data_IF_902417026988
#
_entry.id   IF_902417026988
#
_cell.length_a   1.000
_cell.length_b   1.000
_cell.length_c   1.000
_cell.angle_alpha   90.00
_cell.angle_beta   90.00
_cell.angle_gamma   90.00
#
_symmetry.space_group_name_H-M   'P 1'
#
loop_
_entity.id
_entity.type
_entity.pdbx_description
1 polymer ?
#
# COMPACT_ATOMS: atom_id res chain seq x y z
N UNK A 1 86.12 -36.84 -46.49
CA UNK A 1 86.02 -36.94 -45.48
C UNK A 1 86.28 -35.28 -44.69
N UNK A 2 84.99 -34.45 -44.92
CA UNK A 2 84.93 -32.95 -43.68
C UNK A 2 83.26 -32.55 -44.21
N UNK A 3 82.77 -33.02 -43.52
CA UNK A 3 81.43 -31.76 -43.46
C UNK A 3 80.98 -30.70 -42.87
N UNK A 4 80.69 -29.73 -43.34
CA UNK A 4 79.96 -28.72 -42.74
C UNK A 4 78.81 -29.13 -42.18
N UNK A 5 78.77 -28.74 -41.04
CA UNK A 5 77.51 -28.90 -39.75
C UNK A 5 76.68 -27.25 -40.27
N UNK A 6 75.16 -27.54 -40.54
CA UNK A 6 74.30 -26.70 -40.23
C UNK A 6 74.06 -25.45 -39.45
N UNK A 7 73.39 -24.68 -39.82
CA UNK A 7 72.86 -23.24 -39.33
C UNK A 7 71.69 -23.47 -38.12
N UNK A 8 71.87 -22.45 -37.26
CA UNK A 8 70.30 -22.92 -36.20
C UNK A 8 69.21 -22.04 -36.25
N UNK A 9 68.14 -22.38 -35.94
CA UNK A 9 67.13 -22.24 -36.40
C UNK A 9 66.42 -21.61 -35.20
N UNK A 10 66.09 -19.89 -35.60
CA UNK A 10 65.70 -19.06 -34.30
C UNK A 10 64.68 -19.55 -33.52
N UNK A 11 64.60 -19.43 -32.43
CA UNK A 11 63.51 -20.12 -31.51
C UNK A 11 62.75 -18.58 -30.80
N UNK A 12 61.35 -18.32 -31.15
CA UNK A 12 60.95 -17.44 -30.69
C UNK A 12 60.19 -17.24 -29.65
N UNK A 13 60.98 -16.87 -28.71
CA UNK A 13 60.59 -16.68 -27.21
C UNK A 13 59.15 -15.79 -27.06
N UNK A 14 58.14 -16.98 -26.79
CA UNK A 14 57.04 -16.31 -26.27
C UNK A 14 56.88 -15.43 -25.25
N UNK A 15 57.08 -14.07 -24.62
CA UNK A 15 56.75 -13.59 -23.01
C UNK A 15 55.70 -13.89 -23.08
N UNK A 16 55.48 -14.25 -22.09
CA UNK A 16 54.69 -14.58 -20.62
C UNK A 16 53.93 -13.54 -20.35
N UNK A 17 53.44 -12.67 -20.37
CA UNK A 17 53.01 -12.10 -19.46
C UNK A 17 52.13 -12.23 -18.84
N UNK A 18 52.23 -12.38 -17.61
CA UNK A 18 51.58 -12.36 -16.49
C UNK A 18 50.94 -11.24 -15.60
N UNK A 19 49.78 -11.20 -16.17
CA UNK A 19 48.67 -9.98 -16.33
C UNK A 19 47.60 -10.91 -15.50
N UNK A 20 48.03 -11.26 -14.12
CA UNK A 20 47.22 -11.76 -13.13
C UNK A 20 46.91 -11.57 -11.73
N UNK A 21 47.18 -11.15 -11.21
CA UNK A 21 47.23 -10.71 -9.68
C UNK A 21 46.37 -9.41 -8.87
N UNK A 22 46.41 -8.13 -10.18
CA UNK A 22 45.52 -7.08 -9.91
C UNK A 22 44.24 -6.83 -9.89
N UNK A 23 43.57 -7.56 -10.32
CA UNK A 23 42.24 -7.11 -11.29
C UNK A 23 41.66 -7.82 -9.95
N UNK A 24 42.17 -9.69 -9.48
CA UNK A 24 41.36 -10.01 -7.97
C UNK A 24 41.09 -9.41 -6.99
N UNK A 25 41.79 -8.85 -6.73
CA UNK A 25 41.50 -8.09 -5.52
C UNK A 25 40.48 -7.21 -5.39
N UNK A 26 40.26 -6.25 -6.62
CA UNK A 26 39.36 -5.52 -6.84
C UNK A 26 37.77 -5.67 -6.68
N UNK A 27 37.45 -6.74 -7.49
CA UNK A 27 35.94 -7.38 -7.84
C UNK A 27 35.42 -7.84 -6.38
N UNK A 28 36.12 -8.40 -5.81
CA UNK A 28 35.66 -8.47 -3.97
C UNK A 28 35.55 -7.24 -2.99
N UNK A 29 36.13 -6.44 -3.18
CA UNK A 29 36.15 -5.17 -2.72
C UNK A 29 34.91 -4.44 -3.53
N UNK A 30 34.70 -4.24 -4.51
CA UNK A 30 33.60 -3.70 -5.30
C UNK A 30 32.37 -4.48 -4.69
N UNK A 31 31.69 -5.32 -4.30
CA UNK A 31 30.84 -6.70 -3.33
C UNK A 31 30.66 -6.09 -2.64
N UNK A 32 31.39 -6.33 -1.62
CA UNK A 32 31.50 -5.71 -0.37
C UNK A 32 30.94 -4.26 -0.07
N UNK A 33 31.62 -3.36 -0.87
CA UNK A 33 31.50 -1.97 -1.03
C UNK A 33 29.55 -1.40 -1.37
N UNK A 34 29.22 -2.25 -2.42
CA UNK A 34 27.81 -2.58 -3.42
C UNK A 34 27.51 -3.24 -2.05
N UNK A 35 27.18 -4.02 -1.18
CA UNK A 35 26.33 -4.12 -0.50
C UNK A 35 26.68 -3.59 1.02
N UNK A 36 27.48 -2.98 1.25
CA UNK A 36 27.44 -1.56 1.94
C UNK A 36 26.51 -0.30 1.61
N UNK A 37 26.76 -0.53 0.16
CA UNK A 37 26.11 0.94 -0.28
C UNK A 37 24.63 0.53 -0.72
N UNK A 38 23.91 -0.60 -0.57
CA UNK A 38 22.63 -0.97 -0.42
C UNK A 38 22.11 -0.64 0.67
N UNK A 39 23.06 -1.13 1.59
CA UNK A 39 22.66 -1.14 2.90
C UNK A 39 22.86 0.16 3.59
N UNK A 40 23.37 0.53 3.31
CA UNK A 40 23.95 2.52 3.31
C UNK A 40 22.12 3.02 2.67
N UNK A 41 22.07 2.65 1.27
CA UNK A 41 20.93 3.34 1.08
C UNK A 41 19.31 2.46 1.64
N UNK A 42 20.04 1.56 2.05
CA UNK A 42 18.32 1.18 3.29
C UNK A 42 18.43 1.80 4.30
N UNK A 43 19.74 2.69 5.10
CA UNK A 43 20.03 3.32 6.07
C UNK A 43 19.31 4.91 5.86
N UNK A 44 19.96 4.78 4.27
CA UNK A 44 19.33 6.45 3.98
C UNK A 44 18.21 6.17 3.84
N UNK A 45 17.54 5.58 3.35
CA UNK A 45 15.60 5.34 2.94
C UNK A 45 15.04 5.63 4.58
N UNK A 46 15.91 4.90 5.10
CA UNK A 46 14.99 4.77 7.00
C UNK A 46 15.21 6.13 7.69
N UNK A 47 16.31 7.19 6.81
CA UNK A 47 15.70 8.19 7.31
C UNK A 47 14.13 9.09 7.01
N UNK A 48 13.92 9.91 7.95
CA UNK A 48 12.67 10.17 7.80
C UNK A 48 12.45 10.80 6.13
N UNK A 49 12.36 9.90 5.17
CA UNK A 49 12.26 10.39 3.79
C UNK A 49 10.71 11.24 4.08
N UNK A 50 10.89 12.86 4.07
CA UNK A 50 9.66 13.59 3.33
C UNK A 50 9.53 13.73 2.20
N UNK A 51 9.29 12.25 1.33
CA UNK A 51 8.98 11.38 0.09
C UNK A 51 7.17 11.05 0.21
N UNK A 52 6.03 11.69 -0.18
CA UNK A 52 5.87 12.42 -1.39
C UNK A 52 5.03 13.08 -1.25
N UNK A 53 4.90 14.56 -1.38
CA UNK A 53 3.39 15.23 -1.46
C UNK A 53 3.41 15.05 -3.04
N UNK A 54 3.27 13.92 -3.57
CA UNK A 54 2.75 13.85 -5.41
C UNK A 54 2.04 12.63 -5.62
N UNK A 55 1.41 12.26 -3.84
CA UNK A 55 -0.15 11.32 -3.97
C UNK A 55 -1.13 12.16 -3.18
N UNK A 56 -1.36 13.03 -2.97
CA UNK A 56 -2.67 13.92 -2.46
C UNK A 56 -3.82 13.40 -2.61
N UNK A 57 -4.13 12.41 -3.48
CA UNK A 57 -5.30 11.76 -3.34
C UNK A 57 -5.22 10.30 -2.87
N UNK A 58 -4.23 9.95 -2.72
CA UNK A 58 -3.99 8.14 -2.02
C UNK A 58 -4.01 8.35 -0.30
N UNK A 59 -5.08 7.75 0.16
CA UNK A 59 -5.11 7.84 1.92
C UNK A 59 -4.11 6.58 2.12
N UNK A 60 -3.41 8.03 3.17
CA UNK A 60 -2.26 7.10 4.25
C UNK A 60 -2.35 5.37 4.21
N UNK A 61 -1.27 4.44 4.05
CA UNK A 61 -1.51 3.22 3.83
C UNK A 61 -1.35 2.69 5.45
N UNK A 62 -1.35 3.64 6.34
CA UNK A 62 -1.82 3.53 7.68
C UNK A 62 -1.90 4.63 8.90
N UNK A 63 -2.21 4.72 9.67
CA UNK A 63 -2.55 5.52 10.54
C UNK A 63 -3.30 5.23 11.77
N UNK A 64 -2.45 6.09 13.63
CA UNK A 64 -2.89 5.74 14.51
C UNK A 64 -4.42 5.96 15.18
N UNK A 65 -5.55 6.62 14.04
CA UNK A 65 -6.84 6.83 14.37
C UNK A 65 -7.73 5.99 13.48
N UNK A 66 -8.77 5.50 14.24
CA UNK A 66 -9.13 4.76 13.74
C UNK A 66 -10.69 5.15 13.76
N UNK A 67 -12.13 5.46 12.45
CA UNK A 67 -13.05 5.88 12.51
C UNK A 67 -13.93 4.60 12.55
N UNK A 68 -14.50 4.52 13.24
CA UNK A 68 -16.30 3.55 12.35
C UNK A 68 -17.05 3.70 12.75
N UNK A 69 -17.89 3.42 11.80
CA UNK A 69 -19.23 3.67 11.69
C UNK A 69 -20.06 2.53 12.59
N UNK A 70 -20.54 2.74 13.70
CA UNK A 70 -20.82 1.81 14.48
C UNK A 70 -22.70 1.87 14.35
N UNK A 71 -23.64 2.58 13.95
CA UNK A 71 -24.81 2.74 13.73
C UNK A 71 -25.09 3.31 12.26
N UNK A 72 -26.64 3.09 12.07
CA UNK A 72 -27.30 3.55 11.11
C UNK A 72 -28.94 3.89 12.02
N UNK A 73 -29.39 4.91 12.44
CA UNK A 73 -30.31 4.83 13.37
C UNK A 73 -31.51 5.59 12.76
N UNK A 74 -32.95 4.54 12.52
CA UNK A 74 -33.27 3.91 12.31
C UNK A 74 -32.28 3.15 11.13
N UNK A 75 -32.37 2.06 11.30
CA UNK A 75 -31.97 1.42 9.98
C UNK A 75 -32.99 1.62 8.77
N UNK A 76 -32.40 1.65 7.87
CA UNK A 76 -33.07 1.99 6.65
C UNK A 76 -32.41 1.43 5.21
N UNK A 77 -33.88 0.00 5.00
CA UNK A 77 -33.57 -0.88 3.69
C UNK A 77 -33.09 0.09 2.87
N UNK A 78 -31.77 -0.80 2.14
CA UNK A 78 -31.20 0.28 0.73
C UNK A 78 -30.57 1.43 0.82
N UNK A 79 -30.14 2.02 1.95
CA UNK A 79 -29.23 2.67 2.32
C UNK A 79 -28.34 1.84 3.24
N UNK A 80 -26.81 1.52 2.61
CA UNK A 80 -25.40 1.53 2.91
C UNK A 80 -24.06 2.63 3.73
N UNK A 81 -23.61 2.71 4.69
CA UNK A 81 -22.73 3.47 5.05
C UNK A 81 -21.60 2.71 5.33
N UNK A 82 -20.31 2.78 4.27
CA UNK A 82 -18.66 2.63 4.70
C UNK A 82 -18.03 3.55 5.17
N UNK A 83 -17.04 3.41 6.26
CA UNK A 83 -15.42 4.08 6.02
C UNK A 83 -14.86 3.69 5.20
N UNK A 84 -14.44 4.41 4.69
CA UNK A 84 -12.89 3.97 3.13
C UNK A 84 -11.95 4.59 3.37
N UNK A 85 -11.06 4.20 2.70
CA UNK A 85 -10.02 4.84 2.68
C UNK A 85 -8.90 5.26 4.21
N UNK A 86 -8.94 4.08 4.60
CA UNK A 86 -8.12 4.32 6.40
C UNK A 86 -8.80 5.00 6.89
N UNK A 87 -10.11 5.33 7.06
CA UNK A 87 -10.96 6.55 7.74
C UNK A 87 -11.14 7.55 6.31
N UNK A 88 -10.25 8.23 6.28
CA UNK A 88 -10.76 9.47 5.66
C UNK A 88 -11.91 9.98 5.10
N UNK A 89 -12.19 8.91 4.06
CA UNK A 89 -13.71 8.86 3.67
C UNK A 89 -14.94 8.07 4.54
N UNK A 90 -16.12 9.03 4.17
CA UNK A 90 -17.15 8.13 4.40
C UNK A 90 -18.22 7.81 2.71
N UNK A 91 -18.43 6.38 2.71
CA UNK A 91 -19.03 6.07 1.37
C UNK A 91 -20.34 5.85 1.66
N UNK A 92 -21.32 6.59 0.97
CA UNK A 92 -22.95 6.60 1.41
C UNK A 92 -23.44 5.78 0.18
N UNK A 93 -24.13 5.06 -0.11
CA UNK A 93 -24.66 4.50 -1.49
C UNK A 93 -26.31 4.48 -1.15
N UNK A 94 -26.97 4.78 -1.90
CA UNK A 94 -28.69 5.01 -1.91
C UNK A 94 -28.82 4.21 -2.96
N UNK A 95 -29.48 3.30 -2.59
CA UNK A 95 -30.67 2.24 -3.40
C UNK A 95 -32.24 2.04 -2.74
N UNK A 96 -32.47 3.06 -1.63
CA UNK A 96 -33.75 3.24 -0.57
C UNK A 96 -34.43 3.50 -1.90
N UNK A 97 -34.64 3.92 -3.26
CA UNK A 97 -35.67 4.34 -4.09
C UNK A 97 -36.23 5.91 -3.90
N UNK A 98 -35.63 6.58 -2.53
CA UNK A 98 -35.98 7.60 -2.23
C UNK A 98 -34.55 8.72 -2.20
N UNK A 99 -35.15 10.15 -1.86
CA UNK A 99 -33.47 11.29 -1.71
C UNK A 99 -33.38 11.11 -0.54
N UNK A 100 -31.99 10.94 -0.35
CA UNK A 100 -31.47 11.04 1.12
C UNK A 100 -30.69 12.43 0.83
N UNK A 101 -30.45 13.40 2.43
CA UNK A 101 -29.75 14.60 2.41
C UNK A 101 -29.13 14.54 3.60
N UNK A 102 -27.88 14.70 3.40
CA UNK A 102 -26.96 14.33 4.58
C UNK A 102 -26.63 15.92 5.01
N UNK A 103 -26.77 15.97 6.09
CA UNK A 103 -27.02 17.20 6.84
C UNK A 103 -25.95 18.13 7.36
N UNK A 104 -25.03 19.25 7.26
CA UNK A 104 -24.14 19.69 7.41
C UNK A 104 -23.76 20.43 8.93
N UNK A 105 -22.61 21.21 9.34
CA UNK A 105 -22.48 21.21 10.51
C UNK A 105 -23.01 22.55 11.25
N UNK A 106 -23.66 23.11 10.51
CA UNK A 106 -25.30 23.94 11.18
C UNK A 106 -26.63 23.19 10.82
N UNK A 107 -26.72 22.00 10.21
CA UNK A 107 -28.25 21.31 10.15
C UNK A 107 -28.87 21.65 8.72
N UNK A 108 -27.85 22.59 8.22
CA UNK A 108 -28.27 22.71 6.48
C UNK A 108 -28.12 21.39 5.58
N UNK A 109 -28.87 21.64 4.51
CA UNK A 109 -28.53 20.61 4.12
C UNK A 109 -27.12 20.63 3.20
N UNK A 110 -26.39 19.74 3.16
CA UNK A 110 -24.84 19.66 2.66
C UNK A 110 -24.83 18.76 1.34
N UNK A 111 -25.15 17.49 1.55
CA UNK A 111 -25.26 16.67 0.35
C UNK A 111 -26.43 16.22 0.02
N UNK A 112 -26.86 16.17 -1.21
CA UNK A 112 -28.24 15.49 -1.96
C UNK A 112 -28.01 14.12 -3.07
N UNK A 113 -28.11 12.81 -2.33
CA UNK A 113 -28.19 11.65 -2.74
C UNK A 113 -29.63 11.31 -3.83
N UNK A 114 -29.82 11.16 -5.08
CA UNK A 114 -31.28 10.77 -5.43
C UNK A 114 -30.70 9.38 -6.15
N UNK A 115 -31.58 8.58 -6.53
CA UNK A 115 -31.53 7.18 -7.04
C UNK A 115 -30.53 6.96 -8.07
N UNK A 116 -30.76 8.42 -8.64
CA UNK A 116 -29.46 8.43 -10.02
C UNK A 116 -28.30 9.82 -10.19
N UNK A 117 -28.72 10.60 -9.15
CA UNK A 117 -27.35 11.56 -9.18
C UNK A 117 -26.91 11.75 -7.58
N UNK A 118 -25.98 12.53 -7.67
CA UNK A 118 -25.26 13.34 -6.53
C UNK A 118 -25.25 14.75 -6.57
N UNK A 119 -25.44 15.44 -5.81
CA UNK A 119 -25.26 16.90 -5.72
C UNK A 119 -24.31 17.56 -4.62
N UNK A 120 -23.51 18.45 -4.49
CA UNK A 120 -23.29 19.33 -3.11
C UNK A 120 -24.11 20.66 -2.89
N UNK A 121 -24.32 20.85 -1.93
CA UNK A 121 -24.99 22.37 -1.39
C UNK A 121 -23.77 23.64 -1.45
N UNK A 122 -23.94 24.05 -2.48
CA UNK A 122 -22.63 25.50 -2.55
C UNK A 122 -23.09 26.81 -1.70
N UNK A 123 -24.19 26.66 -1.25
CA UNK A 123 -24.46 27.49 -0.28
C UNK A 123 -24.98 26.64 1.28
N UNK A 124 -23.74 25.71 1.38
CA UNK A 124 -23.61 24.98 2.64
C UNK A 124 -22.11 25.21 3.28
N UNK A 125 -21.71 25.66 4.64
CA UNK A 125 -20.66 25.88 4.68
C UNK A 125 -19.67 24.52 5.07
N UNK A 126 -20.42 23.22 5.00
CA UNK A 126 -19.48 21.90 5.03
C UNK A 126 -19.04 21.60 3.76
N UNK A 127 -19.48 22.43 2.64
CA UNK A 127 -19.22 22.05 1.26
C UNK A 127 -17.16 22.39 1.52
N UNK A 128 -17.78 23.68 1.90
CA UNK A 128 -16.25 24.53 2.23
C UNK A 128 -15.09 23.96 3.29
N UNK A 129 -15.55 23.37 4.60
CA UNK A 129 -15.40 23.08 5.48
C UNK A 129 -14.27 21.54 5.21
N UNK A 130 -15.12 21.11 4.36
CA UNK A 130 -14.33 19.75 4.32
C UNK A 130 -13.72 19.29 2.89
N UNK A 131 -13.87 20.47 1.72
CA UNK A 131 -13.01 20.38 0.56
C UNK A 131 -12.75 19.87 -0.34
N UNK A 132 -13.28 18.13 -0.42
CA UNK A 132 -12.74 17.50 -1.21
C UNK A 132 -13.47 17.20 -2.27
N UNK A 133 -14.83 17.96 -2.88
CA UNK A 133 -16.00 17.97 -3.31
C UNK A 133 -15.57 18.58 -4.68
N UNK A 134 -14.50 19.50 -4.79
CA UNK A 134 -14.06 19.86 -5.93
C UNK A 134 -15.35 21.47 -6.06
N UNK A 135 -15.20 22.06 -4.87
CA UNK A 135 -15.63 23.00 -4.42
C UNK A 135 -14.85 23.52 -3.54
N UNK A 136 -13.92 24.48 -4.14
CA UNK A 136 -12.76 25.51 -3.25
C UNK A 136 -12.36 26.76 -3.08
N UNK A 137 -14.04 27.33 -3.26
CA UNK A 137 -14.01 28.75 -3.00
C UNK A 137 -15.16 28.98 -3.52
N UNK A 138 -15.79 29.78 -2.09
CA UNK A 138 -17.31 30.55 -1.87
C UNK A 138 -17.42 31.76 -2.74
N UNK A 139 -18.31 31.69 -3.74
CA UNK A 139 -18.71 33.12 -4.79
C UNK A 139 -19.05 33.74 -3.32
N UNK A 140 -18.12 35.73 -3.78
CA UNK A 140 -18.89 36.09 -3.47
C UNK A 140 -19.95 36.94 -2.86
N UNK A 141 -21.25 36.72 -4.16
CA UNK A 141 -22.11 36.59 -3.71
C UNK A 141 -23.16 36.17 -3.35
N UNK A 142 -22.51 34.93 -2.62
CA UNK A 142 -23.36 33.27 -2.14
C UNK A 142 -23.48 33.64 -1.05
N UNK A 143 -24.63 33.63 -0.15
CA UNK A 143 -24.81 33.74 1.01
C UNK A 143 -24.38 32.31 1.78
N UNK A 144 -23.53 32.01 2.51
CA UNK A 144 -23.53 30.86 3.35
C UNK A 144 -24.06 30.64 4.76
N UNK A 145 -24.79 30.41 4.49
CA UNK A 145 -25.54 30.51 6.11
C UNK A 145 -26.49 29.19 6.41
N UNK A 146 -26.78 28.33 7.46
CA UNK A 146 -27.52 27.58 7.72
C UNK A 146 -29.27 27.48 7.18
N UNK A 147 -29.40 28.91 7.05
CA UNK A 147 -30.82 29.01 6.96
C UNK A 147 -30.91 29.03 5.42
N UNK A 148 -29.84 29.43 4.61
CA UNK A 148 -30.38 29.64 3.37
C UNK A 148 -30.59 29.02 2.41
N UNK A 149 -31.37 28.95 1.28
CA UNK A 149 -32.06 27.91 0.29
C UNK A 149 -30.87 27.49 -0.24
N UNK A 150 -30.79 26.03 -0.36
CA UNK A 150 -29.87 25.23 -0.92
C UNK A 150 -29.50 25.38 -2.55
N UNK A 151 -28.21 25.42 -2.78
CA UNK A 151 -27.89 25.68 -4.06
C UNK A 151 -26.88 24.80 -4.61
N UNK A 152 -28.10 23.44 -5.54
CA UNK A 152 -27.51 22.32 -6.06
C UNK A 152 -26.54 22.25 -7.19
N UNK A 153 -25.74 22.16 -6.59
CA UNK A 153 -24.52 21.80 -8.10
C UNK A 153 -24.20 19.88 -8.07
N UNK A 154 -24.24 19.36 -9.17
CA UNK A 154 -24.64 18.05 -9.54
C UNK A 154 -22.74 17.56 -9.56
N UNK A 155 -23.01 16.52 -8.88
CA UNK A 155 -21.56 15.88 -8.71
C UNK A 155 -21.05 15.31 -9.46
N UNK A 156 -22.33 14.18 -9.99
CA UNK A 156 -22.46 12.80 -10.53
C UNK A 156 -23.29 12.08 -11.11
N UNK A 157 -23.76 11.31 -11.74
CA UNK A 157 -24.70 10.40 -12.39
C UNK A 157 -24.62 8.73 -11.61
N UNK A 158 -24.44 8.72 -10.52
CA UNK A 158 -24.28 8.26 -9.40
C UNK A 158 -25.08 8.32 -7.92
N UNK A 159 -25.85 7.15 -7.67
CA UNK A 159 -26.53 7.01 -6.25
C UNK A 159 -25.63 6.82 -5.26
N UNK A 160 -24.31 6.81 -5.61
CA UNK A 160 -23.25 6.95 -4.22
C UNK A 160 -22.14 7.87 -4.62
N UNK A 161 -22.03 8.13 -3.36
CA UNK A 161 -20.65 9.28 -2.98
C UNK A 161 -19.74 8.83 -2.06
N UNK A 162 -18.67 9.67 -2.37
CA UNK A 162 -17.63 10.10 -1.59
C UNK A 162 -17.23 11.28 -0.84
N UNK A 163 -17.31 11.03 0.58
CA UNK A 163 -16.43 12.61 1.28
C UNK A 163 -16.02 12.36 2.51
N UNK A 164 -15.19 13.74 2.57
CA UNK A 164 -14.33 13.87 3.96
C UNK A 164 -15.29 14.36 4.81
N UNK A 165 -15.27 14.06 6.15
CA UNK A 165 -16.00 14.83 7.19
C UNK A 165 -15.18 14.88 8.26
N UNK A 166 -15.12 16.31 9.13
CA UNK A 166 -13.96 16.77 10.20
C UNK A 166 -14.95 16.03 10.87
N UNK A 167 -16.45 15.80 11.32
CA UNK A 167 -16.62 15.03 12.22
C UNK A 167 -15.74 13.62 12.76
N UNK A 168 -15.61 12.70 11.51
CA UNK A 168 -15.44 11.52 11.65
C UNK A 168 -13.56 11.52 11.83
N UNK A 169 -13.10 12.40 11.15
CA UNK A 169 -11.41 12.21 11.54
C UNK A 169 -10.78 13.32 12.49
N UNK A 170 -9.58 12.88 12.73
CA UNK A 170 -8.25 14.08 14.16
C UNK A 170 -7.93 14.85 12.90
N UNK A 171 -8.22 16.37 12.62
CA UNK A 171 -7.63 17.24 11.86
C UNK A 171 -6.39 17.47 12.54
N UNK A 172 -5.96 17.43 13.92
CA UNK A 172 -4.89 18.34 14.09
C UNK A 172 -3.49 17.29 13.55
N UNK A 173 -2.27 18.24 13.39
CA UNK A 173 -1.04 17.53 13.18
C UNK A 173 -0.39 17.21 14.40
N UNK A 174 -0.65 17.85 16.16
CA UNK A 174 -0.81 18.28 16.59
C UNK A 174 -1.90 16.68 17.72
N UNK A 175 -0.91 15.24 18.10
CA UNK A 175 -1.73 14.34 18.76
C UNK A 175 -2.63 15.03 20.14
N UNK A 176 -4.19 14.11 19.81
CA UNK A 176 -5.04 14.23 21.38
C UNK A 176 -4.35 14.91 22.90
N UNK A 177 -4.86 15.61 23.40
CA UNK A 177 -3.93 15.52 24.90
C UNK A 177 -4.07 14.30 25.84
N UNK A 178 -5.70 13.80 25.80
CA UNK A 178 -5.54 12.37 26.22
C UNK A 178 -4.23 11.11 25.75
N UNK A 179 -4.23 11.28 24.47
CA UNK A 179 -2.90 10.64 23.64
C UNK A 179 -1.32 10.69 24.29
N UNK A 180 -1.59 12.16 24.38
CA UNK A 180 0.29 12.64 24.85
C UNK A 180 0.57 12.51 25.93
N UNK A 181 -0.78 12.05 26.91
CA UNK A 181 -0.82 11.39 28.70
C UNK A 181 -0.01 10.20 28.38
N UNK A 182 -0.71 9.39 27.51
CA UNK A 182 -0.71 8.18 27.70
C UNK A 182 -0.02 7.62 26.25
N UNK A 183 0.23 8.03 25.22
CA UNK A 183 0.61 6.80 23.96
C UNK A 183 0.80 5.57 23.86
N UNK A 184 0.68 4.92 24.64
CA UNK A 184 0.96 3.27 24.89
C UNK A 184 -0.19 2.45 24.83
N UNK A 185 -1.63 2.97 25.44
CA UNK A 185 -3.03 2.80 25.53
C UNK A 185 -3.72 3.20 24.22
N UNK A 186 -4.92 2.43 23.92
CA UNK A 186 -5.63 2.77 23.14
C UNK A 186 -7.03 3.45 24.16
N UNK A 187 -7.75 4.98 22.69
CA UNK A 187 -8.24 5.90 23.71
C UNK A 187 -9.57 6.38 22.95
N UNK A 188 -10.23 6.22 23.37
CA UNK A 188 -11.57 6.57 22.43
C UNK A 188 -11.31 8.29 22.62
N UNK A 189 -11.34 9.00 21.54
CA UNK A 189 -11.14 10.67 21.18
C UNK A 189 -12.48 11.27 21.07
N UNK A 190 -13.41 10.44 20.38
CA UNK A 190 -14.65 11.14 20.40
C UNK A 190 -16.08 9.92 19.66
N UNK A 191 -16.44 10.19 20.13
CA UNK A 191 -18.11 9.65 19.19
C UNK A 191 -18.57 10.51 18.36
N UNK A 192 -19.06 10.46 17.24
CA UNK A 192 -19.46 11.54 16.41
C UNK A 192 -20.88 11.13 15.84
N UNK A 193 -21.67 12.19 15.02
CA UNK A 193 -22.93 11.67 14.78
C UNK A 193 -23.03 12.69 13.26
N UNK A 194 -24.24 12.12 12.11
CA UNK A 194 -24.24 12.72 10.74
C UNK A 194 -25.80 12.48 10.92
N UNK A 195 -26.66 13.97 10.90
CA UNK A 195 -27.82 13.27 10.52
C UNK A 195 -28.00 13.02 9.21
N UNK A 196 -28.83 12.85 8.39
CA UNK A 196 -29.67 12.23 7.29
C UNK A 196 -31.16 12.75 7.64
N UNK A 197 -31.48 13.39 6.13
CA UNK A 197 -33.16 13.73 5.95
C UNK A 197 -33.44 12.37 5.43
N UNK A 198 -34.33 11.74 4.86
CA UNK A 198 -34.83 10.92 4.09
C UNK A 198 -36.38 11.27 3.81
N UNK A 199 -36.42 11.54 2.51
CA UNK A 199 -37.12 12.16 1.87
C UNK A 199 -39.05 11.09 1.98
N UNK A 200 -40.13 11.16 2.34
CA UNK A 200 -41.15 11.17 2.62
C UNK A 200 -41.07 9.25 4.27
N UNK A 201 -40.56 10.20 5.65
CA UNK A 201 -40.67 9.46 6.29
C UNK A 201 -41.42 8.21 6.96
N UNK A 202 -41.06 6.73 7.14
CA UNK A 202 -41.23 5.55 7.69
C UNK A 202 -42.82 6.10 8.34
N UNK A 203 -43.72 6.08 7.68
CA UNK A 203 -45.55 6.50 8.96
C UNK A 203 -45.23 5.21 9.58
N UNK A 204 -45.06 4.90 10.86
CA UNK A 204 -45.68 3.83 11.63
C UNK A 204 -47.36 3.42 11.06
N UNK A 205 -47.51 2.25 10.47
CA UNK A 205 -48.84 1.85 10.15
C UNK A 205 -50.29 3.08 10.99
N UNK A 206 -49.87 2.84 12.26
CA UNK A 206 -50.71 3.59 13.48
C UNK A 206 -51.10 4.80 13.26
N UNK A 207 -50.39 6.06 12.12
CA UNK A 207 -50.77 7.13 11.91
C UNK A 207 -51.64 7.34 11.14
N UNK A 208 -52.69 7.10 10.30
CA UNK A 208 -53.31 7.13 8.81
C UNK A 208 -54.36 8.25 9.62
N UNK A 209 -54.34 9.27 9.54
CA UNK A 209 -54.98 10.64 9.50
C UNK A 209 -54.18 11.75 9.80
N UNK A 210 -53.43 12.38 9.05
CA UNK A 210 -53.00 13.73 9.03
C UNK A 210 -52.45 14.03 7.69
N UNK A 211 -53.02 15.05 6.63
CA UNK A 211 -53.11 15.21 5.53
C UNK A 211 -51.81 16.49 5.96
N UNK A 212 -50.79 16.96 5.09
CA UNK A 212 -50.04 17.79 5.19
C UNK A 212 -48.79 18.20 5.71
N UNK A 213 -47.77 17.16 6.22
CA UNK A 213 -46.70 17.39 6.35
C UNK A 213 -45.83 16.58 5.64
N UNK A 214 -44.76 16.35 5.35
CA UNK A 214 -44.30 15.16 4.67
C UNK A 214 -42.95 15.43 5.75
N UNK A 215 -43.18 14.62 6.68
CA UNK A 215 -42.44 14.33 7.96
C UNK A 215 -41.27 13.97 7.66
N UNK A 216 -40.07 14.08 7.18
CA UNK A 216 -38.86 13.24 7.08
C UNK A 216 -38.50 13.08 7.57
N UNK A 217 -37.98 11.58 7.94
CA UNK A 217 -37.56 10.67 8.65
C UNK A 217 -36.19 10.98 9.15
N UNK A 218 -35.99 11.27 10.58
CA UNK A 218 -34.32 12.03 10.68
C UNK A 218 -33.50 10.67 11.26
N UNK A 219 -32.60 10.44 10.79
CA UNK A 219 -31.93 9.28 10.61
C UNK A 219 -30.66 9.54 10.79
N UNK A 220 -29.95 9.20 11.89
CA UNK A 220 -28.38 9.22 12.25
C UNK A 220 -27.57 8.19 12.02
N UNK A 221 -26.70 8.42 10.78
CA UNK A 221 -24.96 7.95 11.27
C UNK A 221 -24.62 8.42 12.55
N UNK A 222 -24.01 6.92 13.17
CA UNK A 222 -23.09 7.31 14.70
C UNK A 222 -21.97 6.13 14.52
N UNK A 223 -21.04 6.62 15.06
CA UNK A 223 -19.24 6.31 15.49
C UNK A 223 -18.39 6.49 15.82
N UNK A 224 -17.21 6.44 16.14
CA UNK A 224 -16.60 6.41 16.48
C UNK A 224 -14.88 7.11 16.19
N UNK A 225 -14.47 7.44 16.86
CA UNK A 225 -12.62 7.94 16.42
C UNK A 225 -11.70 7.14 17.74
N UNK A 226 -10.92 6.94 17.24
CA UNK A 226 -10.46 6.05 18.22
C UNK A 226 -8.94 5.94 17.71
N UNK A 227 -7.86 6.29 18.83
CA UNK A 227 -6.57 5.70 18.43
C UNK A 227 -6.33 4.72 18.92
N UNK A 228 -5.12 3.92 18.46
CA UNK A 228 -4.40 2.76 18.50
C UNK A 228 -3.35 3.29 18.81
N UNK A 229 -2.24 2.32 19.67
CA UNK A 229 -0.92 2.43 20.14
C UNK A 229 -0.57 1.60 18.73
N UNK A 230 0.76 2.84 18.23
CA UNK A 230 1.70 1.83 17.39
C UNK A 230 2.57 0.84 17.73
N UNK A 231 2.71 0.01 17.10
CA UNK A 231 3.14 -1.58 17.35
C UNK A 231 5.02 -0.72 17.51
N UNK A 232 5.64 -1.76 18.19
CA UNK A 232 7.08 -1.94 18.72
C UNK A 232 7.54 -1.93 17.53
N UNK A 233 8.45 -0.69 16.83
CA UNK A 233 8.94 -0.77 15.39
C UNK A 233 10.06 -1.81 15.24
N UNK A 234 10.92 -1.34 15.95
CA UNK A 234 11.96 -1.99 16.04
C UNK A 234 12.44 -3.65 16.27
N UNK A 235 11.15 -4.40 16.71
CA UNK A 235 10.98 -5.52 16.92
C UNK A 235 10.68 -6.01 15.25
N UNK A 236 9.27 -5.69 14.88
CA UNK A 236 9.43 -5.62 13.03
C UNK A 236 11.16 -5.70 12.31
N UNK A 237 11.74 -4.78 12.57
CA UNK A 237 12.94 -4.41 12.05
C UNK A 237 13.70 -5.87 11.84
N UNK A 238 14.22 -5.79 13.57
CA UNK A 238 14.84 -6.98 14.10
C UNK A 238 14.75 -8.60 13.11
N UNK A 239 13.34 -8.73 13.11
CA UNK A 239 12.58 -10.11 13.01
C UNK A 239 13.40 -9.64 11.48
N UNK A 240 12.86 -8.87 10.62
CA UNK A 240 13.00 -8.99 9.07
C UNK A 240 14.55 -9.16 8.98
N UNK A 241 15.33 -8.52 9.79
CA UNK A 241 16.64 -8.24 9.38
C UNK A 241 17.54 -10.11 9.51
N UNK A 242 16.53 -10.99 10.64
CA UNK A 242 16.85 -12.23 11.06
C UNK A 242 16.49 -13.20 9.71
N UNK A 243 15.66 -12.71 9.39
CA UNK A 243 14.94 -13.19 8.14
C UNK A 243 15.73 -13.23 7.13
N UNK A 244 16.18 -12.19 6.33
CA UNK A 244 16.89 -11.92 5.68
C UNK A 244 18.61 -12.72 5.86
N UNK A 245 19.00 -12.65 6.79
CA UNK A 245 20.39 -13.21 7.30
C UNK A 245 20.05 -14.85 7.17
N UNK A 246 19.13 -15.31 7.31
CA UNK A 246 18.59 -16.68 7.54
C UNK A 246 18.60 -17.27 6.06
N UNK A 247 17.76 -16.83 4.85
CA UNK A 247 17.66 -17.09 3.96
C UNK A 247 19.27 -16.74 3.35
N UNK A 248 19.97 -15.88 3.88
CA UNK A 248 21.33 -15.89 2.75
C UNK A 248 22.16 -16.89 3.40
N UNK A 249 22.09 -17.63 4.54
CA UNK A 249 22.72 -18.54 5.04
C UNK A 249 22.55 -20.09 4.60
N UNK A 250 21.24 -20.14 4.48
CA UNK A 250 20.62 -20.85 4.33
C UNK A 250 20.92 -21.35 2.75
N UNK A 251 20.60 -20.53 1.92
CA UNK A 251 20.60 -20.47 0.11
C UNK A 251 23.04 -21.12 0.44
N UNK A 252 23.67 -20.22 0.62
CA UNK A 252 24.85 -20.67 0.83
C UNK A 252 25.09 -22.20 1.42
N UNK A 253 24.46 -22.68 2.29
CA UNK A 253 24.36 -23.67 2.62
C UNK A 253 24.06 -24.81 1.83
N UNK A 254 22.92 -24.53 1.27
CA UNK A 254 21.92 -25.30 0.10
C UNK A 254 23.22 -25.50 -1.24
N UNK A 255 24.07 -24.34 -1.43
CA UNK A 255 24.87 -24.35 -2.39
C UNK A 255 26.12 -25.12 -2.42
N UNK A 256 26.52 -25.20 -1.23
CA UNK A 256 27.87 -26.27 -0.57
C UNK A 256 27.57 -27.75 -0.73
N UNK A 257 26.12 -27.98 -0.33
CA UNK A 257 25.98 -29.18 0.21
C UNK A 257 25.41 -29.59 -1.59
N UNK A 258 24.25 -28.89 -1.89
CA UNK A 258 23.83 -29.50 -3.34
C UNK A 258 24.94 -29.17 -4.63
N UNK A 259 25.72 -29.89 -4.76
CA UNK A 259 26.84 -29.25 -6.20
C UNK A 259 26.24 -28.89 -7.38
N UNK A 260 24.49 -28.64 -7.57
CA UNK A 260 24.10 -28.00 -8.79
C UNK A 260 22.83 -27.18 -8.83
N UNK A 261 22.98 -26.34 -9.23
CA UNK A 261 22.15 -24.71 -8.98
C UNK A 261 20.33 -25.27 -9.02
N UNK A 262 20.03 -26.26 -9.07
CA UNK A 262 18.36 -26.65 -9.03
C UNK A 262 17.82 -26.66 -7.64
N UNK A 263 18.47 -27.21 -7.09
CA UNK A 263 17.53 -26.33 -5.04
C UNK A 263 17.44 -25.66 -5.37
N UNK A 264 18.30 -24.88 -5.39
CA UNK A 264 18.91 -23.18 -5.14
C UNK A 264 17.72 -22.40 -5.57
N UNK A 265 18.10 -22.58 -6.87
CA UNK A 265 16.80 -22.12 -7.91
C UNK A 265 15.39 -22.24 -7.40
N UNK A 266 14.75 -23.29 -7.26
CA UNK A 266 13.90 -23.98 -6.71
C UNK A 266 13.35 -23.44 -5.41
N UNK A 267 14.37 -23.27 -4.29
CA UNK A 267 14.30 -22.49 -3.31
C UNK A 267 13.52 -20.62 -3.55
N UNK A 268 14.86 -19.95 -4.05
CA UNK A 268 14.35 -18.83 -4.77
C UNK A 268 12.96 -18.62 -5.46
N UNK A 269 12.58 -19.58 -6.62
CA UNK A 269 11.33 -19.58 -6.91
C UNK A 269 10.09 -19.92 -5.69
N UNK A 270 10.45 -20.27 -5.05
CA UNK A 270 9.44 -20.59 -3.91
C UNK A 270 9.55 -19.79 -2.55
N UNK A 271 10.57 -19.03 -2.49
CA UNK A 271 10.77 -17.34 -1.84
C UNK A 271 9.94 -16.31 -2.49
N UNK A 272 10.22 -16.28 -4.05
CA UNK A 272 9.47 -14.92 -4.65
C UNK A 272 7.89 -15.44 -5.15
N UNK A 273 7.43 -16.48 -4.82
CA UNK A 273 5.64 -16.92 -4.77
C UNK A 273 4.89 -16.76 -3.32
N UNK A 274 5.95 -17.09 -2.53
CA UNK A 274 5.40 -16.30 -1.23
C UNK A 274 5.60 -14.70 -0.95
N UNK A 275 6.71 -14.47 -1.20
CA UNK A 275 6.55 -12.53 -1.55
C UNK A 275 5.56 -11.99 -2.24
N UNK A 276 5.64 -12.88 -3.36
CA UNK A 276 4.71 -12.05 -4.38
C UNK A 276 2.77 -12.21 -3.14
N UNK A 277 2.44 -13.60 -2.81
CA UNK A 277 1.14 -13.88 -2.46
C UNK A 277 1.16 -13.12 -1.17
N UNK A 278 1.82 -12.50 -0.42
CA UNK A 278 2.48 -11.49 0.75
C UNK A 278 1.70 -10.45 -0.15
N UNK A 279 2.27 -9.73 -0.95
CA UNK A 279 2.20 -8.29 -1.53
C UNK A 279 0.68 -8.14 -2.29
N UNK A 280 0.12 -9.19 -3.10
CA UNK A 280 -0.96 -9.80 -3.92
C UNK A 280 -2.27 -9.65 -2.89
N UNK A 281 -2.08 -9.98 -1.23
CA UNK A 281 -3.10 -10.14 -0.28
C UNK A 281 -3.09 -8.68 0.11
N UNK A 282 -1.64 -7.87 0.46
CA UNK A 282 -2.04 -6.21 0.90
C UNK A 282 -2.67 -5.17 0.05
N UNK A 283 -2.11 -5.93 -1.47
CA UNK A 283 -2.77 -4.81 -2.61
C UNK A 283 -3.91 -5.29 -2.28
N UNK A 284 -4.37 -6.29 -2.13
CA UNK A 284 -6.07 -6.88 -2.51
C UNK A 284 -6.89 -5.87 -1.09
N UNK A 285 -6.09 -6.39 -0.28
CA UNK A 285 -6.58 -5.50 1.28
C UNK A 285 -7.05 -4.09 0.96
N UNK A 286 -6.00 -3.07 0.68
CA UNK A 286 -6.09 -1.59 0.27
C UNK A 286 -7.40 -1.30 -0.53
N UNK A 287 -7.31 -2.40 -1.59
CA UNK A 287 -8.37 -2.39 -2.92
C UNK A 287 -10.16 -2.36 -1.93
N UNK A 288 -10.01 -3.04 -0.94
CA UNK A 288 -11.56 -3.80 -0.48
C UNK A 288 -11.56 -2.48 0.44
N UNK A 289 -10.02 -1.66 1.24
CA UNK A 289 -10.69 -0.82 2.22
C UNK A 289 -10.80 0.54 1.18
N UNK A 290 -10.57 1.07 0.42
CA UNK A 290 -11.23 1.65 -0.97
C UNK A 290 -12.10 1.58 -1.01
N UNK A 291 -13.39 0.41 -0.76
CA UNK A 291 -14.86 0.75 -1.17
C UNK A 291 -14.88 0.14 -2.24
N UNK A 292 -13.92 -0.67 -2.85
CA UNK A 292 -14.24 -1.54 -4.06
C UNK A 292 -14.32 -3.24 -3.78
N UNK A 293 -15.13 -3.77 -4.68
CA UNK A 293 -15.35 -4.80 -4.57
C UNK A 293 -15.71 -5.80 -6.18
N UNK A 294 -16.26 -6.71 -6.57
CA UNK A 294 -15.98 -7.54 -7.30
C UNK A 294 -15.07 -7.43 -8.43
N UNK A 295 -15.79 -7.63 -9.62
CA UNK A 295 -14.09 -7.23 -11.19
C UNK A 295 -13.62 -5.45 -10.73
N UNK A 296 -14.05 -4.97 -9.91
CA UNK A 296 -13.38 -3.47 -9.50
C UNK A 296 -12.55 -3.47 -8.94
N UNK A 297 -12.04 -5.03 -8.07
CA UNK A 297 -10.40 -5.08 -7.54
C UNK A 297 -9.29 -5.21 -8.13
N UNK A 298 -9.79 -5.82 -9.82
CA UNK A 298 -9.01 -5.81 -10.54
C UNK A 298 -8.18 -4.49 -11.07
N UNK A 299 -9.40 -3.53 -11.43
CA UNK A 299 -9.02 -2.56 -12.06
C UNK A 299 -8.36 -2.07 -11.06
N UNK A 300 -8.44 -1.40 -10.03
CA UNK A 300 -8.26 -1.38 -8.42
C UNK A 300 -6.45 -1.16 -8.79
N UNK A 301 -6.21 -2.78 -8.84
CA UNK A 301 -4.89 -3.04 -9.05
C UNK A 301 -3.98 -2.86 -9.87
N UNK A 302 -4.72 -2.76 -10.72
CA UNK A 302 -4.64 -2.16 -12.43
C UNK A 302 -4.27 -0.49 -12.63
N UNK A 303 -4.74 0.42 -11.55
CA UNK A 303 -4.98 2.08 -11.90
C UNK A 303 -4.31 2.14 -10.47
N UNK A 304 -4.41 2.10 -9.58
CA UNK A 304 -3.88 2.38 -7.89
C UNK A 304 -3.20 2.06 -7.50
N UNK A 305 -3.05 0.42 -7.32
CA UNK A 305 -1.79 -0.78 -6.80
C UNK A 305 -0.60 -0.76 -8.01
N UNK A 306 -0.77 -0.63 -9.22
CA UNK A 306 -0.19 -0.62 -10.22
C UNK A 306 1.45 -1.18 -10.12
N UNK A 307 2.15 -0.09 -9.39
CA UNK A 307 3.34 -0.92 -9.17
C UNK A 307 3.29 -2.17 -8.40
N UNK A 308 3.18 -2.03 -6.90
CA UNK A 308 2.97 -3.52 -6.40
C UNK A 308 2.55 -4.67 -7.47
N UNK A 309 1.42 -4.53 -8.06
CA UNK A 309 0.84 -5.24 -8.84
C UNK A 309 1.70 -5.95 -9.91
N UNK A 310 3.02 -4.75 -10.66
CA UNK A 310 3.43 -5.37 -11.77
C UNK A 310 4.93 -5.95 -11.44
N UNK A 311 5.36 -6.02 -9.88
CA UNK A 311 6.33 -5.87 -9.70
C UNK A 311 5.83 -7.64 -9.00
N UNK A 312 5.08 -7.92 -8.53
CA UNK A 312 4.38 -9.31 -8.41
C UNK A 312 4.27 -10.09 -9.26
N UNK A 313 3.35 -9.67 -10.27
CA UNK A 313 4.06 -10.48 -11.42
C UNK A 313 4.75 -10.43 -12.11
N UNK A 314 5.67 -9.57 -12.29
CA UNK A 314 7.24 -9.85 -12.72
C UNK A 314 7.84 -10.88 -11.79
N UNK A 315 8.16 -11.46 -10.33
CA UNK A 315 8.37 -12.27 -9.47
C UNK A 315 7.42 -13.60 -9.70
N UNK A 316 6.14 -13.88 -10.42
CA UNK A 316 5.50 -14.36 -10.69
C UNK A 316 6.81 -15.44 -11.82
N UNK A 317 7.19 -14.22 -12.74
CA UNK A 317 7.81 -14.94 -14.14
C UNK A 317 9.18 -15.42 -13.97
N UNK A 318 9.59 -14.68 -12.85
CA UNK A 318 11.30 -14.87 -12.19
C UNK A 318 11.18 -16.41 -11.71
N UNK A 319 9.98 -16.66 -10.52
CA UNK A 319 9.70 -17.87 -10.04
C UNK A 319 9.77 -18.90 -11.08
N UNK A 320 8.73 -18.96 -11.82
CA UNK A 320 8.48 -19.77 -12.92
C UNK A 320 9.88 -20.27 -14.10
N UNK A 321 10.46 -19.01 -14.02
CA UNK A 321 12.02 -19.57 -14.75
C UNK A 321 12.93 -20.13 -13.78
N UNK A 322 12.72 -19.41 -12.53
CA UNK A 322 13.77 -20.52 -11.54
C UNK A 322 13.49 -22.13 -11.32
N UNK A 323 11.94 -22.55 -11.41
CA UNK A 323 11.66 -23.48 -11.04
C UNK A 323 11.72 -24.46 -12.55
N UNK A 324 11.57 -23.77 -13.45
CA UNK A 324 12.39 -24.53 -14.83
C UNK A 324 13.60 -24.59 -14.45
N UNK A 325 14.93 -24.03 -13.94
CA UNK A 325 15.91 -23.84 -13.91
C UNK A 325 16.30 -23.18 -15.01
N UNK A 326 16.07 -22.70 -15.15
CA UNK A 326 16.41 -21.54 -16.73
C UNK A 326 17.97 -20.55 -16.41
N UNK A 327 18.91 -20.63 -17.29
CA UNK A 327 19.91 -20.18 -16.81
C UNK A 327 19.71 -18.44 -16.18
N UNK A 328 18.97 -18.13 -17.03
CA UNK A 328 18.72 -16.32 -15.97
C UNK A 328 18.39 -16.52 -15.02
N UNK A 329 17.85 -17.16 -14.50
CA UNK A 329 16.72 -17.63 -13.06
C UNK A 329 17.43 -16.86 -12.22
N UNK A 330 18.77 -16.45 -11.75
CA UNK A 330 19.70 -15.89 -10.73
C UNK A 330 18.89 -14.07 -10.63
N UNK A 331 19.40 -14.04 -12.15
CA UNK A 331 19.46 -12.51 -12.40
C UNK A 331 17.67 -12.10 -12.64
N UNK A 332 16.97 -13.10 -13.21
CA UNK A 332 15.66 -12.36 -12.86
C UNK A 332 15.37 -12.24 -11.55
N UNK A 333 15.61 -13.58 -10.79
CA UNK A 333 15.07 -13.69 -9.42
C UNK A 333 15.07 -11.97 -8.75
N UNK A 334 17.10 -12.03 -8.81
CA UNK A 334 17.34 -10.94 -8.48
C UNK A 334 16.75 -9.62 -8.42
N UNK A 335 16.91 -9.45 -9.60
CA UNK A 335 15.57 -7.88 -10.45
C UNK A 335 14.41 -7.79 -9.65
N UNK A 336 13.82 -9.44 -9.82
CA UNK A 336 12.26 -9.17 -9.52
C UNK A 336 11.85 -8.61 -8.02
N UNK A 337 12.68 -9.40 -7.15
CA UNK A 337 12.88 -9.39 -5.71
C UNK A 337 13.36 -7.84 -5.00
N UNK A 338 14.19 -7.35 -5.87
CA UNK A 338 14.52 -5.71 -5.49
C UNK A 338 13.46 -4.99 -5.57
N UNK A 339 12.54 -5.03 -6.75
CA UNK A 339 11.54 -4.45 -7.21
C UNK A 339 10.10 -4.80 -6.82
N UNK A 340 10.16 -5.93 -5.97
CA UNK A 340 9.13 -6.36 -5.19
C UNK A 340 9.48 -5.66 -3.93
N UNK A 341 10.76 -5.78 -2.97
CA UNK A 341 10.17 -4.98 -1.56
C UNK A 341 10.81 -3.61 -2.07
N UNK A 342 10.92 -2.72 -3.01
CA UNK A 342 10.91 -1.50 -3.14
C UNK A 342 9.50 -1.05 -3.76
N UNK A 343 8.96 -1.45 -4.35
CA UNK A 343 7.56 -1.23 -4.61
C UNK A 343 6.34 -1.66 -4.23
N UNK A 344 6.67 -3.34 -3.66
CA UNK A 344 5.45 -3.79 -2.89
C UNK A 344 5.54 -3.50 -1.74
N UNK A 345 6.40 -3.37 -0.57
CA UNK A 345 6.34 -3.78 0.64
C UNK A 345 7.19 -2.17 1.36
N UNK A 346 8.62 -1.54 0.92
CA UNK A 346 8.79 -0.15 1.44
C UNK A 346 7.97 0.80 1.37
N UNK A 347 6.92 0.91 0.21
CA UNK A 347 6.13 2.26 0.33
C UNK A 347 5.23 2.09 1.38
N UNK A 348 5.21 1.10 1.76
CA UNK A 348 3.93 0.54 3.22
C UNK A 348 4.61 0.60 4.62
N UNK A 349 6.19 0.68 4.65
CA UNK A 349 6.61 0.39 5.70
C UNK A 349 6.34 1.64 6.79
N UNK A 350 5.13 2.79 6.74
CA UNK A 350 4.14 3.13 7.73
C UNK A 350 3.75 2.23 8.74
N UNK A 351 3.49 0.94 8.01
CA UNK A 351 2.44 -0.14 8.64
C UNK A 351 2.90 -0.41 10.15
N UNK A 352 4.86 -0.62 9.77
CA UNK A 352 5.37 -1.03 11.32
C UNK A 352 5.61 0.51 12.20
N UNK A 353 5.05 1.47 12.32
CA UNK A 353 4.96 2.95 12.97
C UNK A 353 3.91 3.27 13.49
N UNK A 354 2.68 2.67 12.73
CA UNK A 354 1.12 3.41 12.97
C UNK A 354 0.52 2.31 13.61
N UNK A 355 -0.50 2.87 14.08
CA UNK A 355 -1.65 1.71 14.83
C UNK A 355 -2.24 1.09 14.38
N UNK A 356 -2.93 1.16 13.27
CA UNK A 356 -3.58 1.06 12.43
C UNK A 356 -3.60 0.74 10.92
N UNK A 357 -3.65 -0.29 10.03
CA UNK A 357 -3.44 -0.90 8.66
C UNK A 357 -4.58 -0.41 8.03
N UNK A 358 -5.01 0.21 6.53
CA UNK A 358 -6.03 0.11 6.14
C UNK A 358 -6.74 -1.10 4.89
N UNK A 359 -6.40 -2.03 5.64
CA UNK A 359 -7.43 -3.57 5.16
C UNK A 359 -8.61 -4.04 5.98
N UNK A 360 -9.36 -4.74 5.47
CA UNK A 360 -10.70 -5.47 6.25
C UNK A 360 -10.21 -6.20 7.35
N UNK A 361 -9.11 -6.84 7.38
CA UNK A 361 -8.63 -7.68 8.17
C UNK A 361 -7.57 -7.04 9.16
N UNK A 362 -7.04 -7.81 10.49
CA UNK A 362 -6.14 -7.53 11.26
C UNK A 362 -4.83 -6.38 11.11
N UNK A 363 -5.02 -5.45 11.57
CA UNK A 363 -3.26 -5.04 10.99
C UNK A 363 -2.08 -5.91 11.40
N UNK A 364 -2.15 -6.70 12.24
CA UNK A 364 -0.99 -7.84 12.55
C UNK A 364 -1.31 -8.39 10.90
N UNK A 365 -1.81 -9.08 10.89
CA UNK A 365 -1.74 -9.84 9.03
C UNK A 365 -1.14 -8.89 8.09
N UNK A 366 -1.58 -7.72 7.92
CA UNK A 366 -1.03 -6.54 7.05
C UNK A 366 0.50 -6.36 7.60
N UNK A 367 0.89 -6.31 8.39
CA UNK A 367 2.55 -5.85 9.28
C UNK A 367 3.01 -7.43 8.57
N UNK A 368 2.89 -8.50 8.83
CA UNK A 368 3.10 -9.94 8.44
C UNK A 368 3.32 -9.78 6.75
N UNK A 369 2.21 -9.50 5.79
CA UNK A 369 2.08 -9.44 4.54
C UNK A 369 3.61 -8.76 4.40
N UNK A 370 3.38 -7.48 4.71
CA UNK A 370 4.65 -6.61 4.28
C UNK A 370 5.71 -6.87 4.45
N UNK A 371 6.01 -7.16 6.03
CA UNK A 371 7.25 -7.75 6.49
C UNK A 371 7.87 -9.14 5.53
N UNK A 372 6.94 -10.06 5.41
CA UNK A 372 7.07 -11.06 4.40
C UNK A 372 7.59 -10.68 2.98
N UNK A 373 7.16 -9.75 2.57
CA UNK A 373 7.72 -9.14 0.98
C UNK A 373 9.06 -8.58 0.98
N UNK A 374 8.99 -7.70 2.14
CA UNK A 374 10.23 -6.82 2.45
C UNK A 374 11.55 -7.77 2.64
N UNK A 375 11.18 -8.99 3.48
CA UNK A 375 12.22 -9.50 3.93
C UNK A 375 13.12 -11.16 3.23
N UNK A 376 11.50 -10.89 2.48
CA UNK A 376 12.31 -12.15 1.42
C UNK A 376 12.36 -11.59 0.25
N UNK A 377 11.64 -10.35 -0.18
CA UNK A 377 12.37 -9.33 -1.62
C UNK A 377 13.76 -9.51 -1.32
N UNK A 378 14.44 -8.88 -0.10
CA UNK A 378 15.55 -8.32 0.34
C UNK A 378 16.60 -9.69 0.00
N UNK A 379 15.97 -10.39 0.79
CA UNK A 379 17.24 -12.17 1.07
C UNK A 379 16.97 -12.91 -0.33
N UNK A 380 15.69 -12.91 -1.26
CA UNK A 380 16.07 -13.31 -2.60
C UNK A 380 17.29 -12.51 -3.25
N UNK A 381 17.04 -11.24 -3.40
CA UNK A 381 17.94 -10.32 -3.96
C UNK A 381 18.99 -10.74 -3.72
N UNK A 382 19.81 -10.40 -2.43
CA UNK A 382 20.74 -10.71 -1.86
C UNK A 382 21.25 -12.15 -2.02
N UNK A 383 20.61 -13.22 -2.14
CA UNK A 383 20.95 -14.66 -2.39
C UNK A 383 21.16 -14.30 -3.40
N UNK A 384 20.52 -14.47 -4.55
CA UNK A 384 20.55 -14.36 -6.11
C UNK A 384 21.57 -13.75 -6.88
N UNK A 385 22.16 -12.13 -6.25
CA UNK A 385 23.05 -11.92 -6.45
C UNK A 385 24.91 -12.26 -6.13
N UNK A 386 24.68 -13.03 -5.07
CA UNK A 386 25.46 -13.57 -4.44
C UNK A 386 25.89 -14.87 -5.56
N UNK A 387 25.17 -15.67 -5.94
CA UNK A 387 24.80 -16.79 -7.24
C UNK A 387 25.15 -15.85 -8.48
N UNK A 388 24.70 -15.11 -8.54
CA UNK A 388 25.28 -14.28 -10.59
C UNK A 388 26.64 -13.97 -10.12
N UNK A 389 27.79 -13.51 -9.37
CA UNK A 389 28.89 -13.46 -9.25
C UNK A 389 29.73 -14.61 -8.81
N UNK A 390 29.20 -15.79 -8.61
CA UNK A 390 29.69 -17.24 -8.32
C UNK A 390 30.51 -18.20 -9.42
N UNK A 391 29.76 -17.74 -10.89
CA UNK A 391 30.01 -18.06 -11.64
C UNK A 391 31.51 -17.52 -12.59
N UNK A 392 31.67 -18.41 -12.16
CA UNK A 392 32.94 -17.91 -13.30
C UNK A 392 32.91 -17.92 -14.74
N UNK A 393 33.15 -17.53 -15.51
CA UNK A 393 33.09 -17.13 -16.87
C UNK A 393 34.18 -18.53 -17.49
N UNK A 394 33.70 -19.73 -17.72
CA UNK A 394 34.63 -20.72 -18.51
C UNK A 394 35.13 -20.12 -19.21
N UNK A 395 36.46 -19.71 -19.67
CA UNK A 395 36.99 -19.85 -20.93
C UNK A 395 36.99 -21.56 -21.32
N UNK A 396 35.95 -20.96 -22.57
CA UNK A 396 36.27 -21.93 -23.79
C UNK A 396 37.26 -21.72 -24.48
N UNK A 397 38.82 -22.22 -24.48
CA UNK A 397 39.36 -22.33 -24.81
C UNK A 397 39.00 -23.74 -25.79
N UNK A 398 38.20 -23.77 -26.98
CA UNK A 398 38.47 -24.71 -28.29
C UNK A 398 39.43 -24.50 -28.93
N UNK A 399 40.76 -25.06 -28.61
CA UNK A 399 41.91 -24.88 -29.83
C UNK A 399 41.61 -26.00 -30.62
#
# INVERSE_FOLDING_TARGET
MIAYPAQPRRGRLRRVVKVGAARFCTAKFCAARFVIALLCALTTVLAPASAAQAHAESSPAASDYVTRLTEIAPAVTGLSVAVVQNGTRLQLRNHTGRTIEVLGYGGEPYLRITPKSTYANTASASVYINGDLGVSQQPDNMSVSPAAAPHWRKLSDTSTIRWHDHRTHWMSTQQPPVVRQSSDHQHRIRVWKIALRIEGGQRDRATFLSTTQVSSAAVELRGTLDYLPPPQTSWWWAGMFGVVCAIVVLMAGMRRITRGTRAANIALGGLLILATAAELTDSVGRALDAGVTGLGVLTQLLTTETYGTLAALAAVAAAVLALRNHPSAPFTAGLSAVCLAVLGALTDAAVFSQGHVAVPWSSELARWCTATTLALGVGVAVAAWLTAFSLKPSVHDRS
#
